data_IF_108534765315
#
_entry.id   IF_108534765315
#
_cell.length_a   1.000
_cell.length_b   1.000
_cell.length_c   1.000
_cell.angle_alpha   90.00
_cell.angle_beta   90.00
_cell.angle_gamma   90.00
#
_symmetry.space_group_name_H-M   'P 1'
#
loop_
_entity.id
_entity.type
_entity.pdbx_description
1 polymer ?
#
# COMPACT_ATOMS: atom_id res chain seq x y z
N UNK A 1 0.88 -16.10 13.66
CA UNK A 1 0.09 -15.25 13.74
C UNK A 1 0.25 -13.83 13.72
N UNK A 2 0.58 -12.85 13.07
CA UNK A 2 0.89 -11.32 13.24
C UNK A 2 0.50 -10.86 14.22
N UNK A 3 1.15 -9.75 15.00
CA UNK A 3 0.56 -8.96 16.37
C UNK A 3 -0.67 -8.20 15.85
N UNK A 4 -1.62 -8.14 14.50
CA UNK A 4 -2.91 -7.75 14.29
C UNK A 4 -3.62 -7.47 14.95
N UNK A 5 -4.46 -8.63 16.05
CA UNK A 5 -5.03 -8.14 17.17
C UNK A 5 -4.51 -7.34 18.12
N UNK A 6 -3.04 -7.43 18.49
CA UNK A 6 -3.18 -6.48 19.32
C UNK A 6 -2.78 -4.80 18.91
N UNK A 7 -2.20 -5.05 17.85
CA UNK A 7 -2.25 -3.22 17.25
C UNK A 7 -4.00 -2.51 17.18
N UNK A 8 -4.83 -4.02 16.78
CA UNK A 8 -6.41 -2.99 16.68
C UNK A 8 -6.66 -3.08 17.65
N UNK A 9 -6.42 -4.19 19.38
CA UNK A 9 -6.71 -3.37 20.25
C UNK A 9 -6.50 -2.34 21.03
N UNK A 10 -5.44 -1.73 20.40
CA UNK A 10 -4.23 -0.47 20.78
C UNK A 10 -4.89 0.64 20.22
N UNK A 11 -5.32 0.37 19.52
CA UNK A 11 -5.94 1.50 17.97
C UNK A 11 -7.07 1.48 18.79
N UNK A 12 -8.01 0.81 19.12
CA UNK A 12 -9.71 1.05 19.89
C UNK A 12 -9.82 1.48 20.76
N UNK A 13 -8.65 1.86 21.59
CA UNK A 13 -8.24 2.27 23.20
C UNK A 13 -7.78 3.39 22.61
N UNK A 14 -6.94 4.14 21.81
CA UNK A 14 -6.58 5.13 21.30
C UNK A 14 -7.56 5.95 20.57
N UNK A 15 -8.85 6.55 20.08
CA UNK A 15 -9.29 6.78 19.27
C UNK A 15 -8.82 8.30 18.81
N UNK A 16 -8.25 8.86 19.73
CA UNK A 16 -8.01 10.39 19.23
C UNK A 16 -6.65 10.22 18.37
N UNK A 17 -5.71 9.72 18.31
CA UNK A 17 -4.73 8.95 17.03
C UNK A 17 -4.80 9.81 15.92
N UNK A 18 -4.17 10.94 15.59
CA UNK A 18 -4.24 10.86 13.66
C UNK A 18 -3.84 9.32 12.92
N UNK A 19 -3.84 10.01 11.92
CA UNK A 19 -3.52 8.81 10.51
C UNK A 19 -1.80 8.31 11.04
N UNK A 20 -1.59 9.75 11.28
CA UNK A 20 0.21 9.48 11.10
C UNK A 20 0.51 8.81 12.79
N UNK A 21 -0.12 9.19 13.95
CA UNK A 21 0.29 8.63 15.09
C UNK A 21 -0.62 6.97 15.04
N UNK A 22 -1.73 6.53 14.32
CA UNK A 22 -1.83 5.25 14.00
C UNK A 22 -1.02 4.39 13.20
N UNK A 23 -0.25 5.22 12.33
CA UNK A 23 0.94 4.11 11.61
C UNK A 23 2.38 4.27 12.22
N UNK A 24 2.60 4.94 13.75
CA UNK A 24 3.30 4.77 14.84
C UNK A 24 3.03 3.38 15.33
N UNK A 25 1.79 3.31 15.79
CA UNK A 25 1.28 2.37 16.52
C UNK A 25 1.76 0.78 15.87
N UNK A 26 1.38 1.17 14.30
CA UNK A 26 1.29 -0.11 13.52
C UNK A 26 2.49 -0.15 13.66
N UNK A 27 3.53 0.62 13.39
CA UNK A 27 4.92 -0.01 12.66
C UNK A 27 5.59 -0.20 14.21
N UNK A 28 5.28 -0.10 15.19
CA UNK A 28 5.73 -0.25 16.41
C UNK A 28 5.36 -1.67 17.06
N UNK A 29 4.52 -2.26 16.91
CA UNK A 29 3.45 -3.53 16.86
C UNK A 29 4.01 -4.33 15.85
N UNK A 30 4.00 -4.21 14.40
CA UNK A 30 3.92 -5.00 13.58
C UNK A 30 5.47 -5.34 13.84
N UNK A 31 6.68 -4.75 14.03
CA UNK A 31 8.23 -5.03 14.27
C UNK A 31 8.32 -5.03 15.76
N UNK A 32 7.45 -5.34 16.42
CA UNK A 32 7.77 -6.32 17.88
C UNK A 32 8.42 -5.66 18.42
N UNK A 33 8.28 -4.03 18.56
CA UNK A 33 8.95 -3.16 18.76
C UNK A 33 10.57 -2.94 18.79
N UNK A 34 10.89 -3.94 17.45
CA UNK A 34 12.53 -3.81 17.31
C UNK A 34 12.56 -3.06 15.48
N UNK A 35 12.05 -1.84 15.86
CA UNK A 35 11.81 -0.95 15.11
C UNK A 35 13.04 -0.20 14.64
N UNK A 36 14.50 -0.64 15.05
CA UNK A 36 15.71 0.25 14.32
C UNK A 36 15.90 1.67 15.74
N UNK A 37 16.44 2.51 14.42
CA UNK A 37 16.15 3.73 15.23
C UNK A 37 15.50 4.39 14.92
N UNK A 38 15.03 5.37 15.66
CA UNK A 38 14.28 6.62 15.52
C UNK A 38 14.22 6.68 14.25
N UNK A 39 15.43 7.32 13.66
CA UNK A 39 15.87 8.05 12.22
C UNK A 39 14.77 7.22 11.05
N UNK A 40 15.30 6.38 11.28
CA UNK A 40 15.32 4.57 10.26
C UNK A 40 13.39 4.61 9.94
N UNK A 41 12.41 5.06 11.77
CA UNK A 41 11.49 4.63 11.70
C UNK A 41 10.70 5.99 11.17
N UNK A 42 11.61 7.21 11.26
CA UNK A 42 10.91 8.59 10.98
C UNK A 42 10.74 8.96 9.67
N UNK A 43 11.77 8.10 8.73
CA UNK A 43 12.12 7.69 7.12
C UNK A 43 10.95 6.24 7.02
N UNK A 44 10.94 5.91 7.49
CA UNK A 44 9.24 4.76 7.15
C UNK A 44 8.01 5.13 7.14
N UNK A 45 8.17 6.57 8.00
CA UNK A 45 6.71 7.72 8.16
C UNK A 45 6.74 8.69 7.32
N UNK A 46 7.37 8.88 5.97
CA UNK A 46 7.48 9.90 5.43
C UNK A 46 8.61 11.43 6.14
N UNK A 47 8.80 11.15 7.31
CA UNK A 47 9.15 12.31 8.53
C UNK A 47 10.83 12.20 7.78
N UNK A 48 11.40 13.34 8.26
CA UNK A 48 12.67 13.73 7.56
C UNK A 48 13.86 13.49 8.58
N UNK A 49 13.23 13.55 9.86
CA UNK A 49 14.20 13.39 10.52
C UNK A 49 13.48 13.11 12.37
N UNK A 50 14.35 12.11 13.10
CA UNK A 50 14.10 12.26 14.61
C UNK A 50 13.11 13.08 15.48
N UNK A 51 13.95 13.95 15.00
CA UNK A 51 12.81 15.34 15.81
C UNK A 51 11.82 15.49 15.25
N UNK A 52 11.17 15.64 14.03
CA UNK A 52 9.85 15.00 13.46
C UNK A 52 9.42 14.21 14.03
N UNK A 53 9.53 13.08 14.23
CA UNK A 53 9.26 11.50 14.95
C UNK A 53 8.46 12.28 16.34
N UNK A 54 9.94 12.67 17.01
CA UNK A 54 9.48 13.18 18.84
C UNK A 54 8.46 14.29 18.63
N UNK A 55 8.10 14.95 17.70
CA UNK A 55 7.34 16.13 17.45
C UNK A 55 5.74 15.38 17.60
N UNK A 56 5.47 14.46 16.75
CA UNK A 56 4.31 13.43 16.49
C UNK A 56 4.26 12.87 17.72
N UNK A 57 5.12 11.94 18.52
CA UNK A 57 4.94 11.74 19.51
C UNK A 57 4.04 12.19 20.38
N UNK A 58 4.74 13.27 20.42
CA UNK A 58 4.40 14.35 21.46
C UNK A 58 2.91 14.98 21.54
N UNK A 59 2.86 15.21 19.59
CA UNK A 59 1.51 16.08 19.68
C UNK A 59 0.56 14.77 19.97
N UNK A 60 0.42 13.55 19.38
CA UNK A 60 -0.25 12.21 19.60
C UNK A 60 -0.65 12.25 20.61
N UNK A 61 0.25 12.04 22.04
CA UNK A 61 0.36 12.05 23.47
C UNK A 61 0.57 10.47 23.99
N UNK A 62 1.63 10.43 22.85
CA UNK A 62 2.51 8.98 22.93
C UNK A 62 3.29 9.19 23.35
N UNK A 63 4.13 8.00 24.10
CA UNK A 63 5.25 8.21 24.89
C UNK A 63 6.48 8.01 23.65
N UNK A 64 7.69 8.54 24.17
CA UNK A 64 8.99 8.60 23.62
C UNK A 64 9.28 7.46 23.08
N UNK A 65 10.22 7.48 21.81
CA UNK A 65 9.96 6.40 21.02
C UNK A 65 10.82 5.43 21.77
N UNK A 66 11.76 5.46 22.47
CA UNK A 66 12.58 4.31 23.28
C UNK A 66 11.69 3.67 23.77
N UNK A 67 10.80 4.64 25.06
CA UNK A 67 9.58 3.94 26.05
C UNK A 67 8.33 3.42 25.38
N UNK A 68 8.15 3.67 23.91
CA UNK A 68 7.36 3.26 23.16
C UNK A 68 7.28 1.52 22.60
N UNK A 69 9.01 2.13 21.85
CA UNK A 69 9.28 0.83 21.66
C UNK A 69 9.36 -0.59 22.61
N UNK A 70 9.92 0.31 23.53
CA UNK A 70 9.94 -1.06 24.73
C UNK A 70 8.56 -1.52 25.24
N UNK A 71 7.70 -0.88 25.26
CA UNK A 71 6.48 -1.59 25.23
C UNK A 71 5.45 -2.20 24.67
N UNK A 72 6.19 -1.98 23.10
CA UNK A 72 5.72 -2.60 21.76
C UNK A 72 5.78 -4.33 22.35
N UNK A 73 7.50 -4.31 22.74
CA UNK A 73 8.06 -5.42 23.23
C UNK A 73 7.44 -6.89 23.82
N UNK A 74 7.23 -5.68 24.97
CA UNK A 74 6.53 -6.23 26.08
C UNK A 74 5.40 -6.59 25.92
N UNK A 75 4.58 -5.98 25.71
CA UNK A 75 3.03 -6.35 24.74
C UNK A 75 2.85 -7.61 24.33
N UNK A 76 4.30 -7.31 22.83
CA UNK A 76 4.10 -8.25 21.66
C UNK A 76 4.18 -10.04 22.65
N UNK A 77 5.58 -9.90 23.25
CA UNK A 77 5.75 -11.04 24.24
C UNK A 77 5.09 -11.68 25.34
N UNK A 78 4.23 -10.94 25.77
CA UNK A 78 2.70 -11.13 26.42
C UNK A 78 1.47 -11.95 25.78
N UNK A 79 0.84 -11.33 24.47
CA UNK A 79 0.25 -11.34 24.02
C UNK A 79 0.80 -12.67 23.07
N UNK A 80 2.14 -13.14 22.68
CA UNK A 80 2.60 -14.34 22.07
C UNK A 80 2.56 -15.48 23.18
N UNK A 81 2.92 -15.04 23.83
CA UNK A 81 2.86 -16.30 25.18
C UNK A 81 1.73 -16.71 25.80
N UNK A 82 0.37 -16.01 25.76
CA UNK A 82 -0.71 -16.06 25.79
C UNK A 82 -1.56 -16.52 25.29
N UNK A 83 -1.24 -16.56 23.25
CA UNK A 83 -1.88 -17.28 22.11
C UNK A 83 -0.86 -18.54 22.01
N UNK A 84 0.33 -18.71 22.93
CA UNK A 84 0.87 -20.29 22.32
C UNK A 84 1.68 -21.00 23.50
N UNK A 85 1.42 -20.28 24.66
CA UNK A 85 2.05 -20.98 25.70
C UNK A 85 3.39 -20.77 25.78
N UNK A 86 4.17 -20.13 24.93
CA UNK A 86 5.68 -20.25 24.86
C UNK A 86 6.11 -19.51 26.22
N UNK A 87 7.52 -19.94 26.29
CA UNK A 87 8.42 -19.45 27.21
C UNK A 87 9.16 -18.00 26.95
N UNK A 88 9.29 -16.90 28.09
CA UNK A 88 10.08 -15.52 27.33
C UNK A 88 11.50 -16.40 26.85
N UNK A 89 12.43 -16.95 27.06
CA UNK A 89 13.81 -17.75 26.56
C UNK A 89 12.60 -18.18 25.23
N UNK A 90 12.32 -18.81 25.31
CA UNK A 90 12.00 -19.33 23.41
C UNK A 90 11.17 -17.89 22.75
N UNK A 91 10.78 -17.33 23.35
CA UNK A 91 10.40 -15.97 22.21
C UNK A 91 11.31 -15.04 22.07
N UNK A 92 11.97 -14.78 23.05
CA UNK A 92 13.47 -13.94 22.87
C UNK A 92 14.50 -14.21 22.02
N UNK A 93 14.77 -16.07 22.11
CA UNK A 93 15.81 -16.90 20.85
C UNK A 93 14.98 -16.26 19.32
N UNK A 94 13.88 -16.24 19.45
CA UNK A 94 13.20 -16.36 18.04
C UNK A 94 13.23 -14.62 17.40
N UNK A 95 13.31 -14.09 18.13
CA UNK A 95 13.33 -12.52 18.32
C UNK A 95 14.84 -12.56 18.10
N UNK A 96 15.94 -13.27 18.21
CA UNK A 96 17.32 -12.82 17.76
C UNK A 96 17.46 -11.46 19.09
N UNK A 97 17.20 -11.29 20.53
CA UNK A 97 17.61 -10.64 21.63
C UNK A 97 17.86 -11.47 22.67
N UNK A 98 18.98 -10.91 23.35
CA UNK A 98 19.12 -11.17 24.92
C UNK A 98 18.37 -11.63 25.72
N UNK A 99 17.86 -13.13 26.20
CA UNK A 99 17.02 -13.01 26.76
C UNK A 99 17.39 -12.38 28.48
N UNK A 100 18.11 -12.17 29.14
CA UNK A 100 18.35 -11.68 30.13
C UNK A 100 18.11 -9.77 30.12
N UNK A 101 18.16 -9.19 28.78
CA UNK A 101 17.70 -7.91 28.37
C UNK A 101 16.38 -8.18 28.36
N UNK A 102 15.64 -8.92 28.09
CA UNK A 102 14.30 -8.96 27.83
C UNK A 102 13.77 -8.73 29.11
N UNK A 103 14.35 -9.98 30.09
CA UNK A 103 13.70 -10.10 31.27
C UNK A 103 14.05 -8.75 32.03
N UNK A 104 15.22 -7.62 32.21
CA UNK A 104 15.59 -6.28 32.61
C UNK A 104 14.40 -5.40 32.00
N UNK A 105 14.23 -5.29 30.75
CA UNK A 105 13.56 -4.60 30.36
C UNK A 105 11.54 -4.47 30.68
N UNK A 106 11.35 -5.94 30.83
CA UNK A 106 10.11 -6.22 31.46
C UNK A 106 9.56 -5.44 32.53
N UNK A 107 10.82 -6.01 33.50
CA UNK A 107 11.24 -5.62 35.13
C UNK A 107 11.03 -3.93 35.55
N UNK A 108 11.78 -3.22 34.19
CA UNK A 108 11.84 -1.95 34.17
C UNK A 108 10.88 -1.71 33.69
N UNK A 109 9.62 -2.00 32.72
CA UNK A 109 8.53 -1.23 32.30
C UNK A 109 7.28 -1.25 33.10
N UNK A 110 7.27 -2.74 33.76
CA UNK A 110 6.14 -3.41 34.44
C UNK A 110 6.09 -3.40 35.35
N UNK A 111 7.44 -3.37 36.48
CA UNK A 111 7.67 -3.28 37.77
C UNK A 111 7.27 -4.89 37.99
N UNK A 112 7.37 -5.77 37.17
CA UNK A 112 6.62 -7.22 37.40
C UNK A 112 8.04 -7.98 36.95
N UNK A 113 7.64 -9.35 37.75
CA UNK A 113 8.38 -10.53 37.02
C UNK A 113 8.19 -10.89 35.81
N UNK A 114 8.26 -11.45 34.73
CA UNK A 114 7.63 -12.49 33.80
C UNK A 114 6.49 -13.32 33.80
N UNK A 115 6.65 -14.16 35.93
CA UNK A 115 5.96 -14.97 35.92
C UNK A 115 4.55 -14.36 36.28
N UNK A 116 4.51 -13.42 36.93
CA UNK A 116 3.42 -12.58 37.23
C UNK A 116 3.04 -11.60 36.47
N UNK A 117 4.06 -11.17 35.12
CA UNK A 117 3.25 -10.57 33.81
C UNK A 117 2.35 -11.78 33.24
N UNK A 118 2.85 -12.59 33.11
CA UNK A 118 2.02 -14.04 32.41
C UNK A 118 0.91 -13.99 33.60
N UNK A 119 1.00 -14.22 34.54
CA UNK A 119 -0.60 -14.48 35.42
C UNK A 119 -1.29 -13.28 34.98
N UNK A 120 -1.46 -12.04 35.07
CA UNK A 120 -1.46 -10.77 34.69
C UNK A 120 -2.44 -10.77 33.24
N UNK A 121 -1.87 -11.27 31.88
CA UNK A 121 -2.17 -10.88 30.82
C UNK A 121 -2.03 -10.13 29.79
N UNK A 122 -2.40 -10.11 29.11
CA UNK A 122 -2.08 -9.12 27.50
C UNK A 122 -3.39 -7.99 28.06
N UNK A 123 -4.14 -8.22 28.67
CA UNK A 123 -5.54 -7.26 28.67
C UNK A 123 -4.85 -6.11 29.92
N UNK A 124 -4.59 -6.77 31.06
CA UNK A 124 -3.50 -6.08 31.90
C UNK A 124 -2.36 -4.99 31.73
N UNK A 125 -1.60 -5.73 31.13
CA UNK A 125 -0.36 -5.02 30.68
C UNK A 125 -0.55 -4.04 29.08
N UNK A 126 -2.05 -4.09 28.62
CA UNK A 126 -2.25 -2.89 27.83
C UNK A 126 -2.62 -2.06 28.16
N UNK A 127 -3.60 -2.34 29.36
CA UNK A 127 -3.94 -1.23 30.22
C UNK A 127 -2.99 -0.50 30.81
N UNK A 128 -1.75 -0.83 31.49
CA UNK A 128 -0.69 -0.03 31.76
C UNK A 128 -0.01 0.69 31.12
N UNK A 129 0.03 0.40 29.73
CA UNK A 129 0.70 0.83 28.71
C UNK A 129 -0.17 2.20 28.42
N UNK A 130 -1.66 2.07 28.51
CA UNK A 130 -2.83 3.37 27.71
C UNK A 130 -2.86 4.21 29.01
N UNK A 131 -2.23 3.84 30.53
CA UNK A 131 -2.23 4.76 31.57
C UNK A 131 -0.95 5.95 30.66
N UNK A 132 -0.07 5.67 29.87
CA UNK A 132 1.29 6.60 29.94
C UNK A 132 0.64 7.31 28.10
N UNK A 133 0.12 7.20 27.05
CA UNK A 133 -0.97 7.56 26.61
C UNK A 133 -2.12 8.81 26.81
N UNK A 134 -1.35 9.94 26.73
CA UNK A 134 -2.62 10.92 27.23
C UNK A 134 -3.16 11.84 26.10
N UNK A 135 -4.07 11.78 25.53
CA UNK A 135 -4.89 12.73 24.34
C UNK A 135 -4.29 14.34 24.76
N UNK A 136 -3.83 15.13 23.79
CA UNK A 136 -3.33 16.68 24.05
C UNK A 136 -4.26 17.42 24.37
N UNK A 137 -4.45 18.37 25.53
CA UNK A 137 -5.30 19.34 25.60
C UNK A 137 -5.63 19.98 24.65
N UNK A 138 -7.04 19.58 23.83
CA UNK A 138 -7.63 20.65 23.30
C UNK A 138 -7.61 20.75 21.69
N UNK A 139 -7.49 18.71 21.41
CA UNK A 139 -8.00 19.17 19.57
C UNK A 139 -8.57 18.28 19.33
N UNK A 140 -9.43 17.09 20.61
CA UNK A 140 -9.77 15.74 19.91
C UNK A 140 -11.49 15.90 20.42
N UNK A 141 -12.49 16.16 20.76
CA UNK A 141 -13.30 16.73 21.40
C UNK A 141 -14.38 17.40 20.31
N UNK A 142 -13.87 18.29 20.21
CA UNK A 142 -14.45 19.20 19.22
C UNK A 142 -14.58 18.92 17.34
N UNK A 143 -13.39 18.01 17.37
CA UNK A 143 -13.31 17.72 15.63
C UNK A 143 -14.06 16.47 15.68
N UNK A 144 -14.36 15.85 16.45
CA UNK A 144 -14.94 14.19 16.48
C UNK A 144 -16.71 14.73 16.53
N UNK A 145 -16.73 15.56 17.45
CA UNK A 145 -18.27 16.13 17.60
C UNK A 145 -18.58 17.24 15.93
N UNK A 146 -17.42 17.71 15.50
CA UNK A 146 -17.94 18.25 13.89
C UNK A 146 -18.10 17.85 12.86
N UNK A 147 -17.00 16.23 13.20
CA UNK A 147 -16.92 15.60 12.01
C UNK A 147 -18.65 14.34 12.36
N UNK A 148 -18.90 14.52 13.28
CA UNK A 148 -20.01 13.44 13.35
C UNK A 148 -21.63 14.49 13.25
N UNK A 149 -21.36 16.03 13.40
CA UNK A 149 -22.44 16.71 12.84
C UNK A 149 -22.50 16.89 11.35
N UNK A 150 -21.29 16.73 10.61
CA UNK A 150 -21.33 17.16 9.22
C UNK A 150 -21.64 15.64 8.69
N UNK A 151 -21.40 14.78 8.44
CA UNK A 151 -21.96 13.35 8.60
C UNK A 151 -23.61 12.45 8.80
N UNK A 152 -24.52 14.02 9.04
CA UNK A 152 -25.34 13.70 9.18
C UNK A 152 -26.52 14.75 8.78
N UNK A 153 -25.94 15.26 7.55
CA UNK A 153 -26.82 15.93 6.87
C UNK A 153 -26.59 15.29 4.88
N UNK A 154 -26.64 14.19 5.33
CA UNK A 154 -27.45 13.72 4.10
C UNK A 154 -28.70 13.78 2.59
N UNK A 155 -28.40 14.91 2.37
CA UNK A 155 -29.36 15.41 1.58
C UNK A 155 -28.67 14.76 -0.14
N UNK A 156 -28.42 13.42 -0.53
CA UNK A 156 -27.82 12.80 -1.33
C UNK A 156 -28.75 12.85 -2.78
N UNK A 157 -30.02 13.64 -2.55
CA UNK A 157 -31.23 13.72 -4.01
C UNK A 157 -30.84 14.58 -5.02
N UNK A 158 -29.63 15.21 -4.85
CA UNK A 158 -29.26 16.37 -6.00
C UNK A 158 -27.71 16.76 -6.37
N UNK A 159 -26.99 15.83 -6.53
CA UNK A 159 -25.56 15.63 -6.86
C UNK A 159 -25.82 15.41 -8.21
N UNK A 160 -25.37 16.02 -9.26
CA UNK A 160 -24.88 15.87 -10.31
C UNK A 160 -23.81 14.93 -10.17
N UNK A 161 -23.45 14.67 -11.65
CA UNK A 161 -22.04 14.04 -11.84
C UNK A 161 -20.92 14.68 -12.12
N UNK A 162 -19.58 14.58 -10.85
CA UNK A 162 -18.62 15.55 -10.60
C UNK A 162 -18.14 16.01 -11.99
N UNK A 163 -17.72 17.24 -11.55
CA UNK A 163 -17.42 18.18 -12.66
C UNK A 163 -15.81 17.88 -12.92
N UNK A 164 -15.18 16.74 -14.11
CA UNK A 164 -14.04 16.49 -13.99
C UNK A 164 -13.05 17.70 -14.90
N UNK A 165 -12.10 17.69 -14.47
CA UNK A 165 -11.18 16.94 -13.39
C UNK A 165 -10.95 17.27 -12.45
N UNK A 166 -11.15 16.54 -11.42
CA UNK A 166 -11.61 16.44 -9.94
C UNK A 166 -10.18 16.16 -9.07
N UNK A 167 -9.70 17.01 -8.43
CA UNK A 167 -8.58 16.61 -6.92
C UNK A 167 -9.05 16.34 -5.63
N UNK A 168 -8.88 15.73 -4.82
CA UNK A 168 -9.38 14.78 -3.79
C UNK A 168 -8.38 15.15 -2.32
N UNK A 169 -7.87 16.56 -1.29
CA UNK A 169 -7.28 15.94 -0.45
C UNK A 169 -7.47 14.59 -0.37
N UNK A 170 -6.21 13.78 0.11
CA UNK A 170 -6.07 12.23 0.68
C UNK A 170 -5.09 12.28 1.35
N UNK A 171 -5.32 12.43 2.83
CA UNK A 171 -3.89 12.78 4.16
C UNK A 171 -3.40 11.11 4.22
N UNK A 172 -2.28 10.51 4.78
CA UNK A 172 -1.91 9.60 4.59
C UNK A 172 -1.20 8.35 4.10
N UNK A 173 -0.60 9.20 2.61
CA UNK A 173 0.25 8.50 1.87
C UNK A 173 -0.74 7.56 1.03
N UNK A 174 -1.44 8.14 -0.23
CA UNK A 174 -2.03 7.80 -0.79
C UNK A 174 -1.13 6.39 -2.17
N UNK A 175 -1.25 5.24 -2.23
CA UNK A 175 -0.53 4.55 -3.01
C UNK A 175 -1.00 3.68 -3.94
N UNK A 176 -1.63 2.62 -4.04
CA UNK A 176 -2.25 1.36 -4.59
C UNK A 176 -3.36 2.11 -4.84
N UNK A 177 -3.93 1.98 -5.94
CA UNK A 177 -5.76 1.95 -5.92
C UNK A 177 -6.34 1.28 -7.03
N UNK A 178 -7.32 -0.05 -6.84
CA UNK A 178 -8.43 -0.53 -7.71
C UNK A 178 -9.52 -0.48 -7.35
N UNK A 179 -10.63 -0.41 -9.16
CA UNK A 179 -11.77 -0.04 -8.64
C UNK A 179 -13.04 -1.01 -8.85
N UNK A 180 -13.52 -1.02 -7.82
CA UNK A 180 -14.79 -1.77 -7.75
C UNK A 180 -15.47 -1.75 -8.99
N UNK A 181 -16.03 -2.50 -9.57
CA UNK A 181 -16.96 -2.21 -10.44
C UNK A 181 -17.01 -0.82 -11.28
N UNK A 182 -17.80 0.18 -11.47
CA UNK A 182 -17.45 0.82 -12.30
C UNK A 182 -17.91 2.50 -11.54
N UNK A 183 -17.90 2.18 -10.06
CA UNK A 183 -18.46 3.22 -9.46
C UNK A 183 -16.91 4.15 -8.49
N UNK A 184 -16.98 2.64 -7.52
CA UNK A 184 -15.91 2.97 -6.43
C UNK A 184 -14.60 2.53 -6.51
N UNK A 185 -13.95 3.80 -6.56
CA UNK A 185 -11.99 3.48 -5.98
C UNK A 185 -11.80 3.28 -4.88
N UNK A 186 -11.06 2.21 -4.72
CA UNK A 186 -10.53 2.07 -3.22
C UNK A 186 -9.01 2.21 -3.48
N UNK A 187 -8.41 3.04 -2.55
CA UNK A 187 -7.32 3.49 -2.57
C UNK A 187 -6.65 3.32 -1.07
N UNK A 188 -5.31 2.65 -1.25
CA UNK A 188 -4.30 2.49 0.10
C UNK A 188 -3.75 3.65 0.42
N UNK A 189 -3.58 3.68 1.59
CA UNK A 189 -2.79 5.02 2.39
C UNK A 189 -1.98 4.19 3.15
N UNK A 190 -0.81 4.46 2.90
CA UNK A 190 0.29 3.76 3.11
C UNK A 190 0.79 4.22 4.52
N UNK A 191 0.68 5.07 4.91
CA UNK A 191 1.01 6.00 6.44
C UNK A 191 -0.51 6.14 6.80
N UNK A 192 -1.24 5.85 6.41
CA UNK A 192 -2.66 6.15 7.44
C UNK A 192 -3.19 4.39 7.75
N UNK A 193 -2.76 3.27 7.46
CA UNK A 193 -2.75 2.03 7.65
C UNK A 193 -4.52 1.83 7.59
N UNK A 194 -4.97 1.96 6.50
CA UNK A 194 -5.79 1.94 6.06
C UNK A 194 -6.84 1.96 4.59
N UNK A 195 -7.44 1.41 3.73
CA UNK A 195 -8.11 1.99 2.50
C UNK A 195 -9.19 2.83 2.52
N UNK A 196 -8.92 4.14 1.79
CA UNK A 196 -10.05 4.64 1.51
C UNK A 196 -11.12 4.49 0.28
N UNK A 197 -12.28 4.97 0.59
CA UNK A 197 -13.33 4.48 -0.56
C UNK A 197 -13.61 6.27 -1.46
N UNK A 198 -13.30 5.90 -2.64
CA UNK A 198 -14.31 7.66 -3.50
C UNK A 198 -15.23 7.36 -4.34
N UNK A 199 -16.13 7.20 -4.24
CA UNK A 199 -17.50 7.30 -5.00
C UNK A 199 -17.19 7.99 -6.30
N UNK A 200 -16.69 7.24 -7.53
CA UNK A 200 -16.81 7.73 -9.04
C UNK A 200 -17.88 8.60 -9.36
N UNK A 201 -18.84 8.45 -8.94
CA UNK A 201 -20.16 9.45 -9.81
C UNK A 201 -20.36 10.41 -9.00
N UNK A 202 -20.35 10.80 -7.70
CA UNK A 202 -20.36 11.64 -6.92
C UNK A 202 -18.85 12.61 -6.39
N UNK A 203 -17.91 11.72 -6.68
CA UNK A 203 -16.62 12.52 -6.48
C UNK A 203 -16.13 12.77 -5.20
N UNK A 204 -16.91 11.77 -3.91
CA UNK A 204 -16.46 12.33 -3.05
C UNK A 204 -16.09 10.67 -2.13
N UNK A 205 -15.33 11.08 -0.99
CA UNK A 205 -14.77 9.96 -0.50
C UNK A 205 -15.83 9.78 0.94
N UNK A 206 -16.20 8.11 0.56
CA UNK A 206 -17.34 7.86 1.37
C UNK A 206 -16.98 6.56 2.42
N UNK A 207 -16.09 6.49 2.85
CA UNK A 207 -15.12 5.99 4.34
C UNK A 207 -13.91 5.08 4.38
N UNK A 208 -14.04 4.68 5.39
CA UNK A 208 -12.67 4.53 5.42
C UNK A 208 -12.50 3.06 5.91
N UNK A 209 -11.60 2.49 5.60
CA UNK A 209 -11.36 0.73 5.86
C UNK A 209 -10.01 0.18 6.80
N UNK A 210 -9.68 0.81 7.96
CA UNK A 210 -8.69 -0.06 8.66
C UNK A 210 -8.09 -1.76 7.96
N UNK A 211 -7.16 -1.55 7.83
CA UNK A 211 -6.65 -2.63 6.97
C UNK A 211 -4.57 -3.62 8.40
N UNK A 212 -4.38 -2.67 8.39
CA UNK A 212 -3.09 -2.16 9.21
C UNK A 212 -1.75 -1.56 8.32
N UNK A 213 -0.84 -2.05 8.65
CA UNK A 213 0.23 -0.88 8.82
C UNK A 213 1.03 -1.18 7.41
N UNK A 214 1.30 0.10 6.70
CA UNK A 214 1.60 0.31 5.23
C UNK A 214 0.91 -0.48 4.33
N UNK A 215 -0.68 -0.32 3.83
CA UNK A 215 -1.00 -1.36 2.89
C UNK A 215 -0.41 -0.47 1.58
N UNK A 216 -0.02 -1.44 0.41
CA UNK A 216 0.61 -0.84 -0.43
C UNK A 216 0.07 -1.52 -1.65
N UNK A 217 -0.46 -2.57 -2.11
CA UNK A 217 -0.92 -2.54 -3.00
C UNK A 217 -2.66 -3.49 -3.17
N UNK A 218 -3.18 -3.36 -4.19
CA UNK A 218 -4.81 -4.09 -3.55
C UNK A 218 -5.50 -4.10 -4.91
N UNK A 219 -6.21 -5.71 -5.16
CA UNK A 219 -6.81 -6.27 -5.87
C UNK A 219 -8.17 -7.14 -5.78
N UNK A 220 -8.99 -6.66 -6.47
CA UNK A 220 -9.93 -7.46 -6.47
C UNK A 220 -10.30 -9.22 -7.06
N UNK A 221 -11.09 -9.75 -6.53
CA UNK A 221 -11.65 -10.91 -7.06
C UNK A 221 -12.10 -10.66 -8.31
N UNK A 222 -12.30 -11.97 -9.32
CA UNK A 222 -13.38 -11.97 -10.31
C UNK A 222 -14.76 -11.25 -10.30
N UNK A 223 -14.99 -11.40 -9.02
CA UNK A 223 -16.92 -11.05 -8.77
C UNK A 223 -16.98 -9.65 -8.51
N UNK A 224 -15.52 -9.21 -7.83
CA UNK A 224 -15.63 -7.61 -7.17
C UNK A 224 -16.47 -8.22 -5.63
N UNK A 225 -16.68 -9.35 -4.79
CA UNK A 225 -16.90 -9.43 -3.55
C UNK A 225 -15.65 -9.18 -2.65
N UNK A 226 -14.79 -9.59 -2.68
CA UNK A 226 -13.15 -9.31 -1.96
C UNK A 226 -12.03 -8.36 -2.83
N UNK A 227 -11.48 -7.71 -1.87
CA UNK A 227 -10.28 -7.16 -2.43
C UNK A 227 -9.55 -7.46 -1.35
N UNK A 228 -8.29 -7.97 -1.81
CA UNK A 228 -7.07 -8.17 -1.38
C UNK A 228 -6.00 -6.98 -1.53
N UNK A 229 -5.32 -6.87 0.42
CA UNK A 229 -4.41 -5.74 0.39
C UNK A 229 -3.49 -6.42 0.98
N UNK A 230 -2.18 -5.54 -0.04
CA UNK A 230 -0.88 -5.88 1.36
C UNK A 230 -0.46 -5.14 1.87
N UNK A 231 -0.34 -5.44 3.07
CA UNK A 231 0.40 -4.85 4.19
C UNK A 231 1.44 -5.16 4.34
N UNK A 232 2.44 -4.28 4.07
CA UNK A 232 4.52 -4.54 4.36
C UNK A 232 4.62 -4.38 5.49
N UNK A 233 5.81 -4.93 5.96
CA UNK A 233 5.70 -4.98 7.20
C UNK A 233 5.26 -5.59 8.51
N UNK A 234 3.99 -6.61 7.93
CA UNK A 234 3.22 -7.43 9.04
C UNK A 234 3.09 -8.49 8.56
N UNK A 235 3.75 -8.93 7.39
CA UNK A 235 3.38 -10.78 6.53
C UNK A 235 1.99 -10.90 6.79
N UNK A 236 1.42 -10.04 6.28
CA UNK A 236 0.11 -10.46 5.60
C UNK A 236 -0.31 -9.75 4.69
N UNK A 237 -1.69 -10.69 4.22
CA UNK A 237 -2.62 -9.71 3.07
C UNK A 237 -4.04 -9.75 3.75
N UNK A 238 -4.38 -7.99 3.69
CA UNK A 238 -5.83 -7.94 4.65
C UNK A 238 -6.94 -8.96 3.53
N UNK A 239 -8.13 -8.80 4.01
CA UNK A 239 -8.85 -9.09 2.79
C UNK A 239 -10.00 -8.16 3.80
N UNK A 240 -10.74 -7.62 2.19
CA UNK A 240 -12.17 -7.22 2.59
C UNK A 240 -13.03 -7.36 2.10
N UNK A 241 -14.31 -7.61 2.82
CA UNK A 241 -15.71 -8.09 2.19
C UNK A 241 -16.03 -6.12 1.31
N UNK A 242 -15.85 -6.36 0.15
CA UNK A 242 -16.39 -4.91 -0.76
C UNK A 242 -18.20 -5.05 -0.50
N UNK A 243 -19.25 -6.22 0.06
CA UNK A 243 -20.37 -5.41 0.21
C UNK A 243 -20.50 -5.14 1.64
N UNK A 244 -19.47 -5.53 2.83
CA UNK A 244 -19.72 -5.36 4.25
C UNK A 244 -18.45 -3.33 4.35
N UNK A 245 -18.27 -3.64 3.45
CA UNK A 245 -16.70 -2.39 3.41
C UNK A 245 -15.95 -2.89 4.60
N UNK A 246 -15.43 -4.16 4.77
CA UNK A 246 -14.99 -3.92 6.29
C UNK A 246 -13.68 -5.32 6.37
N UNK A 247 -12.57 -5.11 6.80
CA UNK A 247 -11.87 -6.36 6.12
C UNK A 247 -12.36 -7.66 7.77
N UNK A 248 -12.40 -8.69 7.03
CA UNK A 248 -13.25 -10.06 7.39
C UNK A 248 -11.74 -11.14 7.65
N UNK A 249 -10.47 -10.83 7.39
CA UNK A 249 -9.59 -11.61 7.12
C UNK A 249 -8.25 -11.27 7.11
N UNK A 250 -7.15 -11.96 7.86
CA UNK A 250 -5.90 -11.39 7.33
C UNK A 250 -5.26 -12.75 7.77
N UNK A 251 -4.37 -12.82 6.16
CA UNK A 251 -3.69 -14.22 5.48
C UNK A 251 -2.19 -13.73 5.87
N UNK A 252 -1.87 -14.76 6.67
CA UNK A 252 -0.70 -14.77 7.06
C UNK A 252 0.32 -15.66 6.01
N UNK A 253 1.31 -14.39 5.42
CA UNK A 253 2.26 -14.79 4.32
C UNK A 253 3.30 -13.98 4.84
N UNK A 254 4.84 -15.08 4.29
CA UNK A 254 6.28 -15.02 4.40
C UNK A 254 6.40 -13.33 3.83
N UNK A 255 7.42 -12.79 4.78
CA UNK A 255 8.44 -11.85 4.10
C UNK A 255 7.49 -10.48 3.18
N UNK A 256 6.72 -9.63 3.86
CA UNK A 256 6.76 -8.52 3.82
C UNK A 256 6.36 -8.12 2.44
N UNK A 257 4.71 -8.88 2.28
CA UNK A 257 4.22 -8.29 0.97
C UNK A 257 4.12 -7.10 0.35
N UNK A 258 4.53 -7.14 -1.13
CA UNK A 258 4.69 -5.70 -1.90
C UNK A 258 3.52 -5.63 -2.52
N UNK A 259 3.98 -6.44 -4.09
CA UNK A 259 2.31 -6.07 -5.01
C UNK A 259 1.94 -7.95 -4.61
N UNK A 260 0.51 -7.47 -4.98
CA UNK A 260 -0.33 -8.66 -5.42
C UNK A 260 -1.11 -8.53 -6.22
N UNK A 261 -1.16 -9.64 -7.14
CA UNK A 261 -2.47 -10.17 -8.17
C UNK A 261 -3.01 -11.61 -7.95
N UNK A 262 -4.24 -11.53 -7.88
CA UNK A 262 -4.95 -12.51 -7.92
C UNK A 262 -5.15 -13.34 -9.45
N UNK A 263 -4.63 -14.81 -9.42
CA UNK A 263 -4.63 -15.68 -10.43
C UNK A 263 -6.20 -15.41 -10.81
N UNK A 264 -6.12 -15.57 -12.61
CA UNK A 264 -7.73 -15.62 -13.09
C UNK A 264 -8.84 -16.65 -12.72
N UNK A 265 -7.63 -17.78 -12.44
CA UNK A 265 -8.87 -19.06 -11.13
C UNK A 265 -9.41 -18.75 -10.57
N UNK A 266 -9.07 -17.38 -9.90
CA UNK A 266 -9.51 -16.84 -8.29
C UNK A 266 -9.52 -17.56 -7.21
N UNK A 267 -8.51 -18.78 -7.39
CA UNK A 267 -7.66 -19.28 -6.12
C UNK A 267 -6.42 -19.01 -5.83
N UNK A 268 -5.33 -18.95 -6.39
CA UNK A 268 -3.89 -18.62 -6.36
C UNK A 268 -4.04 -16.72 -5.91
N UNK A 269 -3.50 -16.58 -5.05
CA UNK A 269 -3.14 -15.33 -5.10
C UNK A 269 -1.26 -14.97 -5.53
N UNK A 270 -0.81 -14.50 -6.28
CA UNK A 270 0.78 -13.97 -6.22
C UNK A 270 1.11 -13.01 -5.79
N UNK A 271 1.94 -13.33 -4.98
CA UNK A 271 2.55 -11.65 -4.41
C UNK A 271 4.61 -11.73 -4.24
N UNK A 272 5.30 -10.92 -4.52
CA UNK A 272 6.53 -10.80 -3.98
C UNK A 272 6.81 -10.11 -2.74
N UNK A 273 7.72 -10.73 -2.20
CA UNK A 273 8.44 -10.53 -1.10
C UNK A 273 10.20 -10.11 -0.68
N UNK A 274 10.25 -8.98 -0.23
CA UNK A 274 11.95 -8.32 0.05
C UNK A 274 12.63 -9.62 -0.06
N UNK A 275 12.40 -10.74 -0.17
CA UNK A 275 12.83 -12.16 0.25
C UNK A 275 14.00 -12.33 -1.23
N UNK A 276 13.11 -11.98 -2.08
CA UNK A 276 13.69 -11.97 -3.78
C UNK A 276 13.06 -13.10 -4.16
N UNK A 277 11.50 -13.59 -3.55
CA UNK A 277 10.66 -14.65 -3.97
C UNK A 277 9.04 -14.19 -4.51
N UNK A 278 8.82 -14.82 -5.30
CA UNK A 278 7.73 -14.91 -5.89
C UNK A 278 6.79 -16.54 -4.95
N UNK A 279 5.58 -15.83 -4.25
CA UNK A 279 5.19 -16.70 -3.58
C UNK A 279 3.42 -16.75 -4.31
N UNK A 280 2.99 -17.97 -4.28
CA UNK A 280 1.59 -18.65 -4.78
C UNK A 280 0.73 -19.44 -3.35
N UNK A 281 -0.01 -18.39 -2.99
CA UNK A 281 -1.01 -18.21 -1.90
C UNK A 281 -2.72 -19.22 -2.60
N UNK A 282 -2.51 -19.86 -2.04
CA UNK A 282 -4.15 -21.02 -2.14
C UNK A 282 -4.98 -20.47 -1.16
N UNK A 283 -6.05 -19.78 -1.78
CA UNK A 283 -6.97 -19.18 -1.05
C UNK A 283 -7.67 -19.85 -0.11
N UNK A 284 -8.37 -21.16 -0.75
CA UNK A 284 -8.92 -22.23 -0.30
C UNK A 284 -8.44 -22.95 1.22
N UNK A 285 -7.07 -23.08 0.74
CA UNK A 285 -6.38 -23.56 2.05
C UNK A 285 -5.29 -22.86 3.14
N UNK A 286 -5.51 -21.90 2.55
CA UNK A 286 -4.20 -21.24 3.36
C UNK A 286 -3.08 -20.95 2.88
N UNK A 287 -3.15 -22.19 2.18
CA UNK A 287 -1.22 -22.94 1.88
C UNK A 287 -0.20 -22.04 0.91
N UNK A 288 1.38 -21.77 1.26
CA UNK A 288 1.77 -22.06 -0.34
C UNK A 288 1.95 -23.20 -1.07
N UNK A 289 1.52 -22.67 -2.64
CA UNK A 289 1.23 -23.63 -3.08
C UNK A 289 2.57 -23.35 -4.09
N UNK A 290 2.93 -22.17 -4.03
CA UNK A 290 4.41 -21.79 -4.79
C UNK A 290 5.25 -21.31 -4.27
N UNK A 291 6.23 -21.45 -4.88
CA UNK A 291 7.82 -20.91 -3.78
C UNK A 291 9.28 -20.48 -5.13
N UNK A 292 9.23 -19.43 -5.51
CA UNK A 292 10.34 -19.34 -6.79
C UNK A 292 10.98 -18.09 -6.44
N UNK A 293 12.38 -18.46 -6.85
CA UNK A 293 13.18 -17.86 -6.18
C UNK A 293 13.17 -16.47 -7.15
N UNK A 294 13.44 -15.57 -7.09
CA UNK A 294 13.90 -14.36 -8.26
C UNK A 294 15.31 -13.97 -8.15
N UNK A 295 15.94 -13.10 -9.32
CA UNK A 295 17.05 -12.68 -9.58
C UNK A 295 17.42 -11.68 -8.23
N UNK A 296 16.67 -10.77 -8.18
CA UNK A 296 16.83 -10.06 -6.92
C UNK A 296 15.41 -8.66 -7.00
N UNK A 297 15.69 -7.74 -5.76
CA UNK A 297 14.58 -7.15 -5.50
C UNK A 297 13.13 -7.09 -6.66
N UNK A 298 11.88 -7.90 -5.91
CA UNK A 298 11.12 -7.94 -6.51
C UNK A 298 10.06 -6.73 -6.53
N UNK A 299 8.93 -6.13 -7.50
CA UNK A 299 8.34 -5.15 -7.67
C UNK A 299 7.41 -5.76 -8.19
N UNK A 300 6.53 -5.14 -9.00
CA UNK A 300 5.51 -5.38 -9.67
C UNK A 300 5.43 -6.35 -10.48
N UNK A 301 3.67 -6.73 -10.40
CA UNK A 301 3.23 -8.16 -10.84
C UNK A 301 2.09 -7.64 -12.40
N UNK A 302 2.51 -8.55 -13.17
CA UNK A 302 1.46 -8.58 -14.54
C UNK A 302 0.67 -9.77 -14.73
N UNK A 303 -0.51 -9.82 -14.45
CA UNK A 303 -0.90 -11.60 -15.24
C UNK A 303 -1.05 -10.99 -16.93
N UNK A 304 -0.55 -11.91 -17.60
CA UNK A 304 -1.29 -11.81 -19.24
C UNK A 304 -2.93 -12.38 -19.50
N UNK A 305 -3.41 -11.78 -20.28
CA UNK A 305 -4.90 -11.66 -20.24
C UNK A 305 -5.63 -13.10 -20.20
N UNK A 306 -4.88 -13.99 -20.56
CA UNK A 306 -5.53 -15.74 -20.26
C UNK A 306 -5.02 -15.65 -18.70
N UNK A 307 -4.59 -15.12 -17.75
CA UNK A 307 -3.77 -15.88 -16.46
C UNK A 307 -2.75 -17.05 -17.00
N UNK A 308 -2.48 -17.35 -17.71
CA UNK A 308 -1.57 -18.41 -17.98
C UNK A 308 0.00 -18.48 -17.53
N UNK A 309 0.34 -16.75 -17.70
CA UNK A 309 1.30 -16.29 -17.51
C UNK A 309 1.45 -14.75 -16.60
N UNK A 310 2.65 -14.95 -15.53
CA UNK A 310 2.94 -13.84 -14.81
C UNK A 310 4.09 -13.23 -14.68
N UNK A 311 4.35 -12.11 -15.42
CA UNK A 311 5.28 -11.29 -15.29
C UNK A 311 5.66 -10.53 -14.10
N UNK A 312 7.34 -10.59 -13.66
CA UNK A 312 7.25 -10.29 -12.89
C UNK A 312 8.79 -9.16 -12.94
N UNK A 313 8.68 -8.08 -12.36
CA UNK A 313 9.65 -7.13 -12.43
C UNK A 313 10.43 -7.45 -11.10
N UNK A 314 11.55 -7.58 -11.41
CA UNK A 314 13.15 -7.77 -10.77
C UNK A 314 13.73 -6.23 -10.72
N UNK A 315 13.63 -5.40 -9.93
CA UNK A 315 14.40 -4.10 -10.37
C UNK A 315 15.48 -4.06 -10.34
N UNK A 316 16.75 -4.64 -8.89
CA UNK A 316 17.78 -4.25 -9.37
C UNK A 316 18.62 -5.51 -10.07
N UNK A 317 17.96 -6.48 -10.77
CA UNK A 317 18.18 -7.08 -11.50
C UNK A 317 18.35 -6.77 -13.30
N UNK A 318 17.74 -5.69 -13.36
CA UNK A 318 16.95 -5.18 -14.58
C UNK A 318 16.64 -6.08 -15.64
N UNK A 319 15.83 -6.79 -14.79
CA UNK A 319 14.92 -7.89 -15.70
C UNK A 319 13.37 -7.62 -15.14
N UNK A 320 12.73 -8.63 -16.08
CA UNK A 320 11.23 -9.21 -16.14
C UNK A 320 11.64 -10.55 -16.18
N UNK A 321 11.27 -11.58 -15.05
CA UNK A 321 10.71 -13.05 -15.14
C UNK A 321 9.54 -13.00 -15.20
N UNK A 322 9.18 -14.21 -16.59
CA UNK A 322 7.96 -14.48 -17.06
C UNK A 322 7.97 -15.82 -16.07
N UNK A 323 6.76 -16.31 -16.04
CA UNK A 323 6.24 -17.47 -14.80
C UNK A 323 5.57 -18.03 -15.60
N UNK A 324 5.46 -19.30 -15.67
CA UNK A 324 4.19 -20.06 -16.07
C UNK A 324 3.35 -20.57 -14.54
N UNK A 325 1.54 -20.12 -14.79
CA UNK A 325 0.95 -20.14 -13.46
C UNK A 325 0.44 -21.76 -13.13
N UNK A 326 0.22 -22.42 -14.21
CA UNK A 326 0.28 -23.36 -13.97
C UNK A 326 1.12 -24.47 -13.29
N UNK A 327 2.15 -24.71 -13.85
CA UNK A 327 3.54 -25.00 -13.43
C UNK A 327 4.26 -24.87 -12.35
N UNK A 328 4.00 -23.46 -11.76
CA UNK A 328 4.87 -22.53 -10.95
C UNK A 328 6.40 -22.68 -11.65
N UNK A 329 6.54 -22.52 -12.78
CA UNK A 329 8.19 -22.46 -12.87
C UNK A 329 8.66 -20.76 -13.54
N UNK A 330 9.75 -20.68 -13.74
CA UNK A 330 10.20 -19.43 -14.66
C UNK A 330 10.41 -20.02 -15.92
N UNK A 331 9.32 -19.39 -17.00
CA UNK A 331 9.70 -19.95 -18.24
C UNK A 331 11.53 -19.06 -18.86
N UNK A 332 11.06 -17.63 -18.99
CA UNK A 332 12.36 -16.77 -19.64
C UNK A 332 12.39 -15.69 -18.64
N UNK A 333 13.41 -15.28 -19.02
CA UNK A 333 14.17 -13.93 -18.19
C UNK A 333 14.04 -12.56 -19.66
N UNK A 334 13.72 -11.54 -19.49
CA UNK A 334 13.63 -10.17 -20.00
C UNK A 334 15.00 -9.55 -19.90
N UNK A 335 16.11 -9.64 -20.55
CA UNK A 335 17.08 -8.47 -20.21
C UNK A 335 16.40 -7.02 -20.55
N UNK A 336 16.20 -6.04 -19.80
CA UNK A 336 16.28 -4.58 -20.08
C UNK A 336 16.93 -3.45 -19.74
N UNK A 337 17.78 -4.19 -18.72
CA UNK A 337 18.40 -2.67 -18.03
C UNK A 337 18.04 -2.34 -17.24
N UNK A 338 18.17 -0.90 -16.01
CA UNK A 338 18.05 0.29 -15.61
C UNK A 338 17.35 -0.74 -14.58
N UNK A 339 16.15 -0.14 -14.25
CA UNK A 339 15.38 -1.06 -12.83
C UNK A 339 14.09 -0.74 -13.10
N UNK A 340 13.44 -2.10 -13.62
CA UNK A 340 12.24 -2.14 -14.42
C UNK A 340 11.40 -1.84 -12.88
N UNK A 341 10.22 -1.59 -13.13
CA UNK A 341 8.91 -1.59 -12.33
C UNK A 341 7.50 -1.58 -12.86
N UNK A 342 6.60 -0.55 -12.92
CA UNK A 342 5.56 -1.13 -13.21
C UNK A 342 5.59 -1.75 -14.39
N UNK A 343 4.36 -2.93 -14.56
CA UNK A 343 4.15 -3.75 -15.85
C UNK A 343 2.80 -3.60 -16.25
N UNK A 344 2.22 -3.98 -17.63
CA UNK A 344 1.24 -3.95 -18.03
C UNK A 344 1.41 -4.95 -19.62
N UNK A 345 0.42 -6.39 -19.89
CA UNK A 345 0.81 -6.62 -20.49
C UNK A 345 -0.61 -6.34 -21.60
N UNK A 346 -0.66 -6.16 -23.05
CA UNK A 346 -1.32 -5.95 -24.05
C UNK A 346 -3.03 -6.72 -23.82
N UNK A 347 -3.84 -6.52 -23.72
CA UNK A 347 -5.05 -7.25 -23.99
C UNK A 347 -5.29 -8.53 -25.28
N UNK A 348 -3.97 -8.64 -26.25
CA UNK A 348 -4.09 -9.33 -27.52
C UNK A 348 -2.88 -10.14 -26.74
N UNK A 349 -2.13 -10.45 -25.63
CA UNK A 349 -1.18 -10.94 -25.17
C UNK A 349 0.53 -10.80 -25.66
N UNK A 350 0.28 -9.86 -26.61
CA UNK A 350 1.46 -9.83 -27.74
C UNK A 350 2.57 -8.64 -26.89
N UNK A 351 2.07 -7.81 -26.48
CA UNK A 351 3.10 -6.49 -25.65
C UNK A 351 3.09 -6.84 -24.49
N UNK A 352 4.33 -6.60 -23.86
CA UNK A 352 4.60 -6.33 -22.18
C UNK A 352 5.04 -4.82 -22.48
N UNK A 353 4.68 -3.63 -21.74
CA UNK A 353 4.64 -2.33 -21.31
C UNK A 353 5.62 -2.25 -20.29
N UNK A 354 6.85 -1.83 -19.84
CA UNK A 354 7.45 -1.92 -18.55
C UNK A 354 7.99 -0.24 -18.11
N UNK A 355 7.60 0.35 -16.75
CA UNK A 355 8.03 1.60 -16.31
C UNK A 355 9.55 1.08 -16.00
N UNK A 356 10.11 1.82 -16.51
CA UNK A 356 11.85 2.00 -15.94
C UNK A 356 12.28 3.07 -15.17
N UNK A 357 12.97 3.11 -14.28
CA UNK A 357 13.30 4.21 -13.15
C UNK A 357 14.36 4.60 -14.32
N UNK A 358 15.26 3.78 -14.95
CA UNK A 358 16.42 4.38 -15.67
C UNK A 358 16.13 4.74 -17.17
N UNK A 359 15.44 4.12 -17.77
CA UNK A 359 15.23 4.14 -19.42
C UNK A 359 13.86 5.03 -19.52
N UNK A 360 12.69 5.25 -18.77
CA UNK A 360 11.33 5.54 -19.02
C UNK A 360 10.27 4.67 -19.25
N UNK A 361 10.15 4.09 -20.61
CA UNK A 361 9.20 3.02 -21.26
C UNK A 361 9.78 1.76 -22.09
N UNK A 362 10.01 1.21 -21.63
CA UNK A 362 10.14 0.05 -22.08
C UNK A 362 8.89 -1.27 -22.68
N UNK A 363 9.12 -1.97 -24.45
CA UNK A 363 7.80 -2.08 -24.63
C UNK A 363 8.81 -3.45 -25.09
N UNK A 364 8.31 -4.77 -24.68
CA UNK A 364 8.81 -6.12 -25.15
C UNK A 364 7.49 -6.63 -26.08
N UNK A 365 7.76 -7.05 -27.25
CA UNK A 365 7.02 -8.18 -27.82
C UNK A 365 7.16 -9.47 -27.52
N UNK A 366 5.92 -10.21 -26.82
CA UNK A 366 6.17 -11.16 -25.75
C UNK A 366 6.46 -12.28 -26.74
N UNK A 367 6.23 -12.51 -27.88
CA UNK A 367 6.42 -13.45 -29.20
C UNK A 367 7.81 -14.03 -29.36
N UNK A 368 8.48 -12.70 -29.52
CA UNK A 368 9.73 -13.05 -30.06
C UNK A 368 10.41 -12.84 -28.78
N UNK A 369 10.55 -11.93 -28.03
CA UNK A 369 11.40 -11.48 -27.08
C UNK A 369 11.77 -10.38 -27.37
N UNK A 370 11.46 -9.89 -28.58
CA UNK A 370 12.52 -8.66 -28.87
C UNK A 370 11.85 -7.22 -28.19
N UNK A 371 12.35 -6.89 -27.71
CA UNK A 371 12.67 -5.09 -26.84
C UNK A 371 12.44 -3.72 -28.20
N UNK A 372 11.28 -3.38 -28.10
CA UNK A 372 10.98 -2.22 -28.85
C UNK A 372 11.22 -0.96 -27.94
N UNK A 373 12.03 -0.23 -28.11
CA UNK A 373 12.51 0.62 -27.28
C UNK A 373 14.45 0.73 -26.86
N UNK A 374 14.43 1.40 -25.49
CA UNK A 374 13.21 2.38 -24.78
C UNK A 374 13.22 3.83 -25.11
N UNK A 375 12.09 4.18 -24.36
CA UNK A 375 11.60 5.19 -24.41
C UNK A 375 11.91 6.08 -23.32
N UNK A 376 12.73 7.59 -24.23
CA UNK A 376 13.18 8.17 -23.02
C UNK A 376 12.11 9.08 -22.60
N UNK A 377 11.81 9.24 -21.18
CA UNK A 377 10.30 10.29 -20.63
C UNK A 377 10.96 11.42 -19.75
N UNK A 378 12.22 11.57 -19.87
CA UNK A 378 13.28 12.63 -19.43
C UNK A 378 12.90 12.09 -17.62
N UNK A 379 12.00 11.50 -17.39
CA UNK A 379 12.40 11.45 -15.22
C UNK A 379 12.49 9.78 -15.17
N UNK A 380 12.53 9.37 -14.07
CA UNK A 380 12.05 7.65 -13.26
C UNK A 380 10.70 7.57 -13.53
N UNK A 381 10.40 6.32 -14.19
CA UNK A 381 9.16 6.12 -14.56
C UNK A 381 9.14 4.81 -13.62
N UNK A 382 7.61 5.04 -12.92
CA UNK A 382 7.55 3.92 -11.95
C UNK A 382 6.39 3.14 -11.50
N UNK A 383 4.98 3.74 -12.47
CA UNK A 383 3.93 3.09 -12.94
C UNK A 383 3.38 3.31 -13.87
N UNK A 384 3.06 2.33 -14.52
CA UNK A 384 1.93 2.56 -15.64
C UNK A 384 0.57 2.08 -15.77
N UNK A 385 -0.22 2.33 -16.83
CA UNK A 385 -1.47 1.79 -17.41
C UNK A 385 -2.10 1.99 -18.41
N UNK A 386 -2.56 0.81 -19.30
CA UNK A 386 -3.00 0.80 -20.62
C UNK A 386 -4.61 1.24 -20.40
N UNK A 387 -4.54 2.79 -21.49
CA UNK A 387 -6.07 2.71 -21.69
C UNK A 387 -6.82 2.07 -22.37
N UNK A 388 -8.29 1.95 -21.75
CA UNK A 388 -8.83 0.55 -22.14
C UNK A 388 -9.37 0.28 -23.31
N UNK A 389 -9.44 1.19 -24.31
CA UNK A 389 -9.20 1.44 -25.57
C UNK A 389 -7.77 0.67 -26.34
N UNK A 390 -6.75 0.94 -25.17
CA UNK A 390 -5.13 0.31 -25.44
C UNK A 390 -4.52 1.38 -26.78
N UNK A 391 -5.12 2.19 -26.70
CA UNK A 391 -4.37 3.47 -27.86
C UNK A 391 -3.01 3.85 -26.99
N UNK A 392 -3.12 3.98 -25.87
CA UNK A 392 -2.31 4.85 -24.96
C UNK A 392 -1.76 3.92 -23.73
N UNK A 393 -0.43 4.36 -23.45
CA UNK A 393 0.01 4.13 -22.06
C UNK A 393 0.18 5.28 -21.31
N UNK A 394 0.13 5.24 -20.39
CA UNK A 394 0.21 6.28 -19.21
C UNK A 394 1.07 5.97 -18.21
N UNK A 395 2.12 6.98 -17.93
CA UNK A 395 2.96 6.62 -17.20
C UNK A 395 3.37 7.60 -15.79
N UNK A 396 3.37 6.94 -15.11
CA UNK A 396 3.82 7.88 -13.89
C UNK A 396 5.73 8.45 -13.40
N UNK A 397 5.41 9.58 -13.84
CA UNK A 397 7.40 10.01 -13.48
C UNK A 397 6.58 10.64 -12.33
N UNK A 398 7.21 10.15 -11.17
CA UNK A 398 7.61 10.03 -9.91
C UNK A 398 8.56 11.51 -9.03
N UNK A 399 9.20 12.18 -9.86
CA UNK A 399 10.48 12.73 -9.71
C UNK A 399 9.91 14.45 -10.27
N UNK A 400 9.05 14.51 -11.70
CA UNK A 400 8.85 15.68 -11.96
C UNK A 400 7.12 15.95 -11.36
N UNK A 401 6.43 14.82 -10.93
CA UNK A 401 5.22 15.32 -10.36
C UNK A 401 3.69 14.99 -11.60
N UNK A 402 4.06 14.02 -13.07
CA UNK A 402 3.68 14.01 -14.09
C UNK A 402 2.91 12.69 -14.32
N UNK A 403 2.49 12.60 -15.37
CA UNK A 403 2.05 11.49 -15.86
C UNK A 403 2.25 11.48 -17.67
N UNK A 404 3.13 10.78 -17.60
CA UNK A 404 3.33 10.80 -19.42
C UNK A 404 1.75 9.92 -20.31
N UNK A 405 1.69 10.42 -21.61
CA UNK A 405 0.81 9.70 -22.10
C UNK A 405 1.17 9.42 -23.57
N UNK A 406 1.56 8.19 -23.25
CA UNK A 406 2.76 7.59 -24.68
C UNK A 406 1.51 7.29 -26.09
N UNK A 407 1.71 7.34 -27.56
CA UNK A 407 0.78 6.57 -28.56
C UNK A 407 1.44 5.39 -28.22
N UNK A 408 0.51 4.62 -27.70
CA UNK A 408 0.86 2.74 -28.41
C UNK A 408 1.79 2.28 -29.25
N UNK A 409 1.03 2.79 -30.64
CA UNK A 409 1.24 2.53 -32.07
C UNK A 409 2.97 3.01 -32.23
N UNK A 410 3.05 4.03 -31.76
CA UNK A 410 4.37 4.82 -32.52
C UNK A 410 5.26 5.50 -31.49
N UNK A 411 5.15 4.64 -30.10
CA UNK A 411 5.81 5.00 -29.03
C UNK A 411 6.64 6.37 -28.78
N UNK A 412 5.73 7.27 -29.02
CA UNK A 412 5.59 8.51 -29.04
C UNK A 412 4.78 9.53 -27.91
N UNK A 413 5.68 10.06 -27.27
CA UNK A 413 5.04 11.13 -25.93
C UNK A 413 4.20 11.94 -26.51
N UNK A 414 2.65 11.49 -26.57
CA UNK A 414 1.59 12.66 -27.14
C UNK A 414 0.97 13.72 -25.97
N UNK A 415 1.10 13.41 -24.94
CA UNK A 415 1.27 15.01 -24.33
C UNK A 415 1.67 14.81 -22.43
N UNK A 416 1.71 15.67 -21.46
CA UNK A 416 2.45 15.45 -20.53
C UNK A 416 1.67 15.90 -19.47
N UNK A 417 0.76 14.68 -17.90
CA UNK A 417 -0.39 15.74 -17.78
C UNK A 417 0.10 16.23 -16.33
N UNK A 418 0.63 17.36 -15.88
CA UNK A 418 0.97 17.57 -14.65
C UNK A 418 -0.19 16.91 -13.22
N UNK A 419 0.74 16.31 -12.45
CA UNK A 419 -0.20 16.21 -11.11
C UNK A 419 0.20 16.57 -10.25
N UNK A 420 1.42 16.93 -10.41
CA UNK A 420 1.81 17.56 -9.26
C UNK A 420 2.55 15.99 -8.32
N UNK A 421 3.21 16.79 -7.08
CA UNK A 421 3.80 15.50 -6.26
C UNK A 421 4.52 14.56 -6.50
N UNK A 422 3.77 13.14 -6.16
CA UNK A 422 4.43 11.67 -6.81
C UNK A 422 3.55 11.18 -7.08
N UNK A 423 3.09 11.23 -8.50
CA UNK A 423 2.00 10.29 -8.73
C UNK A 423 2.76 8.53 -8.53
N UNK A 424 1.55 7.86 -8.10
CA UNK A 424 1.75 6.11 -7.99
C UNK A 424 1.02 5.39 -8.34
N UNK A 425 0.17 4.39 -7.96
CA UNK A 425 -0.66 3.68 -8.19
C UNK A 425 -1.53 4.57 -9.55
N UNK A 426 -1.72 3.79 -10.30
CA UNK A 426 -2.89 4.65 -11.51
C UNK A 426 -3.70 3.65 -11.74
N UNK A 427 -5.07 4.09 -12.34
CA UNK A 427 -5.77 2.48 -12.97
C UNK A 427 -7.17 3.60 -13.78
N UNK A 428 -7.48 2.46 -14.78
CA UNK A 428 -8.86 3.54 -15.47
C UNK A 428 -9.93 2.26 -14.62
N UNK A 429 -11.30 3.25 -15.19
CA UNK A 429 -12.20 2.38 -14.54
C UNK A 429 -12.69 1.49 -15.79
N UNK A 430 -13.91 0.62 -15.73
CA UNK A 430 -13.98 -0.70 -16.90
C UNK A 430 -14.96 0.26 -18.02
N UNK A 431 -15.57 1.39 -17.94
CA UNK A 431 -15.74 2.45 -18.67
C UNK A 431 -14.99 2.92 -19.48
N UNK A 432 -13.71 3.12 -19.10
CA UNK A 432 -12.78 3.67 -19.66
C UNK A 432 -12.79 5.25 -19.84
N UNK A 433 -13.63 5.92 -19.13
CA UNK A 433 -14.03 7.66 -18.31
C UNK A 433 -13.53 7.94 -17.95
N UNK A 434 -12.59 7.20 -16.94
CA UNK A 434 -12.06 7.75 -15.83
C UNK A 434 -10.63 6.94 -15.52
N UNK A 435 -9.48 8.07 -15.23
CA UNK A 435 -8.32 7.84 -14.76
C UNK A 435 -8.50 8.00 -13.04
N UNK A 436 -8.08 6.98 -12.37
CA UNK A 436 -7.90 7.55 -11.16
C UNK A 436 -6.51 7.23 -10.67
N UNK A 437 -5.66 8.70 -10.47
CA UNK A 437 -4.38 8.36 -9.74
C UNK A 437 -3.87 8.58 -8.46
N UNK A 438 -3.42 7.70 -7.87
CA UNK A 438 -2.80 7.92 -5.95
C UNK A 438 -2.11 8.71 -5.77
N UNK A 439 -1.84 9.75 -5.73
CA UNK A 439 -0.60 10.69 -5.11
C UNK A 439 0.23 10.39 -3.80
N UNK A 440 0.97 10.15 -3.51
CA UNK A 440 1.59 9.53 -2.14
C UNK A 440 1.93 11.21 -1.44
N UNK A 441 1.72 12.48 -1.74
CA UNK A 441 2.24 13.80 -1.27
C UNK A 441 0.84 13.61 -0.58
N UNK A 442 -0.44 13.01 -0.94
CA UNK A 442 -1.82 13.95 -0.02
C UNK A 442 -2.75 13.79 -0.93
N UNK A 443 -3.10 13.78 -2.32
CA UNK A 443 -4.12 13.84 -2.77
C UNK A 443 -4.49 12.70 -3.70
N UNK A 444 -5.79 12.53 -4.23
CA UNK A 444 -6.05 11.62 -5.58
C UNK A 444 -6.66 12.34 -6.52
N UNK A 445 -5.70 12.25 -7.28
CA UNK A 445 -6.86 12.90 -8.71
C UNK A 445 -7.67 12.11 -9.54
N UNK A 446 -8.62 12.56 -10.18
CA UNK A 446 -9.47 11.77 -10.93
C UNK A 446 -9.86 12.36 -11.94
N UNK A 447 -9.31 12.04 -13.70
CA UNK A 447 -9.34 12.48 -14.79
C UNK A 447 -9.86 11.90 -15.83
N UNK A 448 -10.28 12.90 -16.22
CA UNK A 448 -11.80 12.10 -17.45
C UNK A 448 -10.19 11.11 -18.52
N UNK A 449 -11.01 10.34 -19.32
CA UNK A 449 -10.07 9.67 -19.56
C UNK A 449 -10.01 9.99 -21.12
N UNK A 450 -8.75 10.21 -21.87
CA UNK A 450 -8.74 11.25 -23.33
C UNK A 450 -8.31 12.60 -23.17
N UNK A 451 -7.63 12.80 -22.31
CA UNK A 451 -7.84 14.65 -21.92
C UNK A 451 -6.20 14.36 -22.68
N UNK A 452 -5.51 13.68 -23.30
CA UNK A 452 -4.23 13.96 -24.00
C UNK A 452 -4.86 14.73 -25.54
N UNK A 453 -6.08 14.29 -25.91
CA UNK A 453 -6.68 14.87 -27.13
C UNK A 453 -7.19 16.37 -26.94
N UNK A 454 -7.37 17.02 -25.54
CA UNK A 454 -7.74 18.01 -25.02
C UNK A 454 -6.67 19.22 -25.00
N UNK A 455 -5.50 18.29 -24.50
CA UNK A 455 -4.62 19.28 -24.05
C UNK A 455 -3.79 20.27 -25.26
N UNK A 456 -3.85 19.70 -26.20
CA UNK A 456 -3.47 20.74 -27.28
C UNK A 456 -4.76 21.30 -27.72
N UNK A 457 -5.25 21.59 -27.39
CA UNK A 457 -6.76 22.78 -27.57
C UNK A 457 -6.81 24.30 -26.93
N UNK A 458 -6.18 24.21 -25.58
CA UNK A 458 -6.18 25.37 -24.75
C UNK A 458 -5.38 24.87 -23.42
N UNK A 459 -4.88 25.84 -21.98
CA UNK A 459 -4.78 25.53 -21.19
C UNK A 459 -6.10 25.35 -20.18
N UNK A 460 -6.03 24.24 -19.89
CA UNK A 460 -7.33 23.67 -19.37
C UNK A 460 -7.42 24.60 -18.06
N UNK A 461 -8.32 24.32 -17.04
CA UNK A 461 -8.54 24.75 -16.03
C UNK A 461 -7.36 23.76 -14.72
N UNK A 462 -6.80 22.74 -15.01
CA UNK A 462 -5.80 21.65 -14.72
C UNK A 462 -4.67 23.05 -14.19
N UNK A 463 -4.23 23.40 -15.47
CA UNK A 463 -3.19 23.77 -15.15
C UNK A 463 -2.78 25.52 -14.37
N UNK A 464 -4.53 26.14 -13.85
CA UNK A 464 -4.89 27.03 -12.71
C UNK A 464 -3.82 26.70 -11.60
N UNK A 465 -4.99 25.25 -11.39
CA UNK A 465 -5.01 24.74 -10.04
C UNK A 465 -4.07 23.83 -9.73
N UNK A 466 -2.98 23.50 -10.97
CA UNK A 466 -1.87 22.82 -10.39
C UNK A 466 -1.11 24.00 -10.32
N UNK A 467 -0.89 25.07 -10.52
CA UNK A 467 0.52 26.37 -9.98
C UNK A 467 -0.37 26.91 -9.14
N UNK A 468 -1.47 27.07 -8.27
CA UNK A 468 -2.19 27.54 -7.43
C UNK A 468 -1.60 26.36 -5.30
N UNK A 469 -1.13 25.18 -5.98
CA UNK A 469 -0.55 24.17 -5.28
C UNK A 469 0.88 24.23 -5.12
N UNK A 470 2.03 24.68 -6.56
CA UNK A 470 3.41 24.79 -5.84
C UNK A 470 3.98 26.21 -5.35
N UNK A 471 2.61 27.30 -4.96
CA UNK A 471 3.21 28.48 -4.31
C UNK A 471 2.49 28.09 -2.93
#
# INVERSE_FOLDING_TARGET
MPPLPLASAMLTRLPWLSAQGRAVINVMVCENGRTGSADLVAARLGLRTRFQLARLLRREGLPPYELLTGWASVLYWVFEADRTASTLLALARRAHVDPAMSYRLIRRLTGLRWSELRRVGTAEVLRRFLTLCRPARGSVVDHVRRRAAAEQRDDWRQIGSPVLPLRLPLDGGPFGVAIHGTRTAYITRAHAAAVERLDLTTGRLVGTIPVGCVPSAITFDGTGSRAYVSIQYCDSIAVIDATTHSPVEFLSVPGNPFPVVLARNGRTLYFTTNEDRLYGLCLATQRIVASLPLPATSHFLALDPTGARLYVATRAAGTVVEVDTMHHRVIRTFRLGGQPQGLAVSRDGLMLYVANEHHGLDAVCLPTGQRVGPLNLGAPAVELALSPDEREVYVALVSTGAVAVVDRASLKVRATLPTGGRPRGMTFDRSGRVLVIANETGWVDVLPAGLAAAAHARPTRWTAVAAQAAL
#
